data_IF_017785474421
#
_entry.id   IF_017785474421
#
_cell.length_a   1.000
_cell.length_b   1.000
_cell.length_c   1.000
_cell.angle_alpha   90.00
_cell.angle_beta   90.00
_cell.angle_gamma   90.00
#
_symmetry.space_group_name_H-M   'P 1'
#
loop_
_entity.id
_entity.type
_entity.pdbx_description
1 polymer ?
#
# COMPACT_ATOMS: atom_id res chain seq x y z
N UNK A 1 -61.02 3.33 -1.15
CA UNK A 1 -60.33 2.97 -2.17
C UNK A 1 -59.24 3.63 -2.18
N UNK A 2 -57.88 3.11 -1.69
CA UNK A 2 -56.56 3.67 -1.63
C UNK A 2 -55.50 3.30 -3.17
N UNK A 3 -55.26 4.65 -4.14
CA UNK A 3 -54.32 4.15 -5.04
C UNK A 3 -53.14 3.50 -4.73
N UNK A 4 -52.53 2.92 -5.45
CA UNK A 4 -51.66 1.82 -5.81
C UNK A 4 -50.08 2.47 -5.84
N UNK A 5 -49.20 2.16 -4.87
CA UNK A 5 -47.74 2.35 -4.75
C UNK A 5 -47.13 1.91 -5.90
N UNK A 6 -46.81 2.99 -6.91
CA UNK A 6 -45.62 2.51 -8.00
C UNK A 6 -44.77 2.08 -7.30
N UNK A 7 -43.21 1.51 -7.69
CA UNK A 7 -42.03 1.70 -7.45
C UNK A 7 -41.69 2.18 -8.66
N UNK A 8 -40.44 3.36 -8.25
CA UNK A 8 -39.12 3.92 -9.30
C UNK A 8 -37.92 3.07 -9.43
N UNK A 9 -37.74 3.60 -10.80
CA UNK A 9 -36.85 2.75 -11.47
C UNK A 9 -35.42 3.21 -11.21
N UNK A 10 -34.26 2.48 -10.85
CA UNK A 10 -32.70 3.00 -10.62
C UNK A 10 -32.37 4.54 -11.29
N UNK A 11 -32.86 4.12 -12.58
CA UNK A 11 -32.87 5.87 -13.23
C UNK A 11 -33.58 7.04 -12.63
N UNK A 12 -34.52 7.03 -12.54
CA UNK A 12 -35.24 8.00 -11.83
C UNK A 12 -34.92 8.24 -10.05
N UNK A 13 -34.20 7.38 -9.81
CA UNK A 13 -33.72 7.57 -8.22
C UNK A 13 -32.66 8.48 -8.44
N UNK A 14 -31.40 8.33 -9.59
CA UNK A 14 -30.47 9.68 -9.46
C UNK A 14 -30.88 11.15 -9.92
N UNK A 15 -32.00 11.26 -10.58
CA UNK A 15 -31.66 12.19 -10.94
C UNK A 15 -33.01 13.27 -10.19
N UNK A 16 -33.59 12.42 -9.05
CA UNK A 16 -33.91 13.33 -7.88
C UNK A 16 -33.13 13.70 -6.81
N UNK A 17 -31.54 13.21 -6.70
CA UNK A 17 -30.79 13.51 -6.06
C UNK A 17 -29.72 14.55 -6.94
N UNK A 18 -29.79 14.88 -7.78
CA UNK A 18 -29.39 16.10 -8.24
C UNK A 18 -29.74 17.41 -8.68
N UNK A 19 -30.85 17.85 -7.38
CA UNK A 19 -31.24 19.08 -7.45
C UNK A 19 -31.18 19.02 -5.59
N UNK A 20 -30.62 20.63 -5.26
CA UNK A 20 -30.53 20.45 -3.50
C UNK A 20 -31.90 20.79 -3.18
N UNK A 21 -33.26 21.09 -3.87
CA UNK A 21 -34.15 20.96 -2.91
C UNK A 21 -35.33 19.80 -2.72
N UNK A 22 -34.50 18.60 -3.23
CA UNK A 22 -35.59 17.21 -2.90
C UNK A 22 -35.05 16.14 -1.96
N UNK A 23 -33.91 16.50 -1.42
CA UNK A 23 -33.36 15.75 -0.82
C UNK A 23 -34.25 16.21 0.60
N UNK A 24 -35.12 17.34 1.14
CA UNK A 24 -35.51 17.19 1.85
C UNK A 24 -37.02 15.93 2.31
N UNK A 25 -37.94 16.32 1.20
CA UNK A 25 -39.14 15.66 1.11
C UNK A 25 -38.72 13.71 0.89
N UNK A 26 -37.65 13.18 0.05
CA UNK A 26 -37.82 12.05 0.17
C UNK A 26 -36.96 10.72 1.83
N UNK A 27 -36.34 12.18 1.89
CA UNK A 27 -36.02 11.81 3.74
C UNK A 27 -37.10 10.72 4.50
N UNK A 28 -38.05 11.51 4.56
CA UNK A 28 -39.59 10.99 5.44
C UNK A 28 -39.77 9.58 5.50
N UNK A 29 -39.25 8.34 4.40
CA UNK A 29 -39.86 7.39 4.13
C UNK A 29 -38.31 6.42 3.96
N UNK A 30 -37.13 6.74 4.77
CA UNK A 30 -36.09 6.16 4.97
C UNK A 30 -35.58 6.14 6.71
N UNK A 31 -35.60 4.49 7.01
CA UNK A 31 -35.51 4.31 8.18
C UNK A 31 -33.82 4.67 8.56
N UNK A 32 -34.06 5.26 10.18
CA UNK A 32 -33.17 6.29 10.90
C UNK A 32 -31.77 6.11 10.40
N UNK A 33 -31.82 4.01 11.03
CA UNK A 33 -30.29 3.61 9.96
C UNK A 33 -29.63 3.64 9.02
N UNK A 34 -30.66 3.96 7.95
CA UNK A 34 -30.52 3.86 6.52
C UNK A 34 -30.24 5.43 6.25
N UNK A 35 -30.60 6.29 6.66
CA UNK A 35 -30.42 8.01 6.80
C UNK A 35 -28.92 8.45 7.40
N UNK A 36 -28.90 7.49 8.58
CA UNK A 36 -27.18 7.64 9.05
C UNK A 36 -26.18 6.97 8.40
N UNK A 37 -26.09 5.62 7.97
CA UNK A 37 -25.72 5.03 7.08
C UNK A 37 -25.42 5.95 5.74
N UNK A 38 -26.70 6.67 5.03
CA UNK A 38 -25.81 7.80 4.10
C UNK A 38 -25.00 8.79 4.12
N UNK A 39 -25.52 9.51 5.37
CA UNK A 39 -24.78 10.68 5.89
C UNK A 39 -23.74 10.03 6.31
N UNK A 40 -23.34 8.95 6.61
CA UNK A 40 -21.66 8.62 6.74
C UNK A 40 -20.93 8.54 6.01
N UNK A 41 -21.87 7.97 5.01
CA UNK A 41 -21.30 7.23 3.50
C UNK A 41 -20.56 9.21 2.74
N UNK A 42 -21.70 10.23 2.87
CA UNK A 42 -21.42 10.99 2.25
C UNK A 42 -20.52 11.74 3.07
N UNK A 43 -20.61 12.37 4.12
CA UNK A 43 -19.02 12.79 4.99
C UNK A 43 -17.50 11.93 4.83
N UNK A 44 -17.83 10.30 4.46
CA UNK A 44 -16.74 9.87 4.00
C UNK A 44 -16.21 10.18 2.97
N UNK A 45 -17.13 10.43 1.69
CA UNK A 45 -16.67 10.69 0.39
C UNK A 45 -16.32 12.28 0.52
N UNK A 46 -16.89 13.13 0.57
CA UNK A 46 -16.69 14.38 0.80
C UNK A 46 -15.17 14.62 2.58
N UNK A 47 -14.85 14.18 3.02
CA UNK A 47 -14.11 13.75 3.63
C UNK A 47 -12.08 13.31 2.76
N UNK A 48 -12.58 12.49 1.98
CA UNK A 48 -11.74 11.88 1.34
C UNK A 48 -11.55 12.99 -0.29
N UNK A 49 -12.67 13.04 -0.70
CA UNK A 49 -12.40 14.77 -1.48
C UNK A 49 -11.50 15.71 -1.38
N UNK A 50 -11.94 16.32 -0.04
CA UNK A 50 -10.64 17.30 0.60
C UNK A 50 -9.60 17.05 0.73
N UNK A 51 -8.99 16.05 0.88
CA UNK A 51 -7.50 15.65 1.03
C UNK A 51 -6.53 15.14 -0.99
N UNK A 52 -8.24 14.57 -1.70
CA UNK A 52 -7.79 14.35 -3.08
C UNK A 52 -7.32 15.78 -3.69
N UNK A 53 -8.82 16.41 -3.59
CA UNK A 53 -8.54 18.08 -4.12
C UNK A 53 -7.11 19.10 -3.85
N UNK A 54 -6.48 18.72 -2.57
CA UNK A 54 -4.91 19.05 -2.59
C UNK A 54 -4.13 18.60 -2.42
N UNK A 55 -4.34 16.99 -3.10
CA UNK A 55 -3.07 16.25 -3.03
C UNK A 55 -1.71 16.79 -3.49
N UNK A 56 -1.34 17.34 -4.51
CA UNK A 56 -0.16 17.97 -5.03
C UNK A 56 0.45 18.62 -3.98
N UNK A 57 -0.36 19.14 -2.69
CA UNK A 57 0.32 20.35 -1.79
C UNK A 57 1.06 19.24 -0.69
N UNK A 58 0.86 18.08 -0.80
CA UNK A 58 1.13 17.13 -0.12
C UNK A 58 2.87 16.53 -0.41
N UNK A 59 3.02 16.50 -1.79
CA UNK A 59 4.09 15.80 -2.37
C UNK A 59 5.11 15.46 -2.05
N UNK A 60 5.29 17.12 -1.63
CA UNK A 60 7.15 17.38 -1.07
C UNK A 60 7.22 16.52 -0.21
N UNK A 61 9.22 16.17 -0.29
CA UNK A 61 9.93 15.75 0.83
C UNK A 61 10.85 16.89 1.28
N UNK A 62 11.14 16.42 2.07
CA UNK A 62 12.44 17.38 3.40
C UNK A 62 13.62 17.78 2.81
N UNK A 63 13.94 17.22 1.85
CA UNK A 63 15.46 17.28 1.06
C UNK A 63 16.52 18.00 1.58
N UNK A 64 16.10 18.27 2.97
CA UNK A 64 17.51 18.40 4.35
C UNK A 64 17.68 17.32 4.43
N UNK A 65 19.19 17.22 5.11
CA UNK A 65 20.20 16.18 5.86
C UNK A 65 19.03 15.81 6.81
N UNK A 66 19.28 14.43 7.16
CA UNK A 66 19.86 13.43 6.89
C UNK A 66 19.04 12.71 5.05
N UNK A 67 18.61 12.95 4.72
CA UNK A 67 17.61 12.73 3.50
C UNK A 67 17.95 12.18 2.32
N UNK A 68 19.14 13.55 2.39
CA UNK A 68 20.31 13.30 0.91
C UNK A 68 21.33 12.35 1.11
N UNK A 69 21.71 11.87 2.12
CA UNK A 69 22.49 10.95 2.30
C UNK A 69 22.38 9.29 1.52
N UNK A 70 20.97 9.13 1.61
CA UNK A 70 20.26 8.16 0.65
C UNK A 70 20.35 8.26 -0.85
N UNK A 71 20.55 8.98 -1.14
CA UNK A 71 20.91 9.52 -2.72
C UNK A 71 22.11 9.41 -3.25
N UNK A 72 22.39 8.49 -4.06
CA UNK A 72 23.91 8.70 -4.55
C UNK A 72 23.59 9.67 -5.93
N UNK A 73 22.73 10.18 -6.33
CA UNK A 73 22.72 10.92 -7.70
C UNK A 73 21.52 12.28 -7.02
N UNK A 74 21.53 13.53 -7.68
CA UNK A 74 21.31 14.41 -7.36
C UNK A 74 19.34 14.16 -7.75
N UNK A 75 18.52 14.07 -6.79
CA UNK A 75 17.38 14.41 -7.01
C UNK A 75 17.45 12.80 -7.49
N UNK A 76 17.65 11.61 -7.51
CA UNK A 76 17.27 10.50 -7.80
C UNK A 76 16.58 9.29 -6.84
N UNK A 77 15.82 8.42 -7.60
CA UNK A 77 15.03 7.47 -6.71
C UNK A 77 13.97 7.71 -6.75
N UNK A 78 12.90 7.05 -5.41
CA UNK A 78 11.77 7.32 -5.80
C UNK A 78 11.39 7.90 -4.08
N UNK A 79 11.81 7.58 -3.69
CA UNK A 79 11.96 7.67 -1.78
C UNK A 79 12.07 8.98 -1.77
N UNK A 80 13.37 9.82 -1.97
CA UNK A 80 13.62 11.12 -1.65
C UNK A 80 13.86 11.93 -2.71
N UNK A 81 13.32 11.66 -4.11
CA UNK A 81 13.51 13.07 -5.62
C UNK A 81 12.26 13.65 -4.91
N UNK A 82 11.72 14.50 -5.71
CA UNK A 82 11.28 15.47 -5.93
C UNK A 82 10.81 15.85 -7.28
N UNK A 83 9.63 17.06 -7.65
CA UNK A 83 8.86 17.29 -9.02
C UNK A 83 8.79 16.50 -9.96
N UNK A 84 8.71 16.61 -11.25
CA UNK A 84 8.40 15.84 -12.08
C UNK A 84 9.49 14.26 -12.13
N UNK A 85 10.30 14.92 -12.55
CA UNK A 85 11.47 13.52 -11.59
C UNK A 85 10.82 12.22 -11.14
N UNK A 86 10.60 12.72 -9.96
CA UNK A 86 9.90 11.87 -8.98
C UNK A 86 8.70 11.12 -10.05
N UNK A 87 7.91 12.01 -10.45
CA UNK A 87 7.03 11.54 -11.22
C UNK A 87 6.92 10.33 -11.65
N UNK A 88 8.08 10.88 -12.86
CA UNK A 88 8.40 9.87 -14.14
C UNK A 88 8.80 8.38 -13.42
N UNK A 89 9.91 8.35 -12.81
CA UNK A 89 10.63 7.67 -12.21
C UNK A 89 9.75 6.71 -11.03
N UNK A 90 8.88 7.49 -10.56
CA UNK A 90 7.79 6.27 -9.52
C UNK A 90 6.75 5.66 -11.05
N UNK A 91 6.33 6.54 -11.91
CA UNK A 91 5.52 5.69 -13.10
C UNK A 91 6.48 4.45 -13.63
N UNK A 92 7.78 4.92 -14.08
CA UNK A 92 8.09 3.60 -15.10
C UNK A 92 8.90 2.90 -13.71
N UNK A 93 8.80 2.58 -12.66
CA UNK A 93 9.47 2.00 -11.56
C UNK A 93 8.39 1.11 -11.12
N UNK A 94 6.70 1.74 -11.08
CA UNK A 94 5.70 0.53 -10.92
C UNK A 94 5.47 0.05 -12.32
N UNK A 95 5.62 0.66 -13.58
CA UNK A 95 5.15 -0.36 -14.80
C UNK A 95 6.28 -1.48 -14.87
N UNK A 96 7.45 -0.79 -14.20
CA UNK A 96 8.70 -2.63 -14.46
C UNK A 96 8.36 -2.95 -13.18
N UNK A 97 7.72 -3.03 -12.24
CA UNK A 97 7.44 -4.33 -11.63
C UNK A 97 6.27 -4.80 -12.17
N UNK A 98 4.94 -3.91 -12.56
CA UNK A 98 3.91 -4.59 -12.99
C UNK A 98 4.22 -5.79 -14.31
N UNK A 99 5.29 -5.48 -14.99
CA UNK A 99 5.80 -6.59 -15.84
C UNK A 99 6.59 -7.51 -15.33
N UNK A 100 7.49 -7.19 -14.10
CA UNK A 100 7.67 -8.21 -13.48
C UNK A 100 6.85 -9.43 -12.98
N UNK A 101 5.31 -8.96 -12.77
CA UNK A 101 4.73 -9.73 -12.70
C UNK A 101 4.06 -9.54 -10.85
N UNK A 102 4.15 -8.70 -10.66
CA UNK A 102 3.79 -7.59 -9.83
C UNK A 102 2.20 -7.64 -9.57
N UNK A 103 1.50 -8.45 -8.54
CA UNK A 103 -0.32 -8.56 -9.32
C UNK A 103 -0.14 -9.42 -10.13
N UNK A 104 0.20 -10.35 -10.83
CA UNK A 104 0.03 -11.51 -11.55
C UNK A 104 0.16 -12.69 -10.63
N UNK A 105 0.20 -14.08 -10.79
CA UNK A 105 0.37 -15.10 -10.54
C UNK A 105 1.44 -15.69 -9.87
N UNK A 106 3.08 -14.80 -11.00
CA UNK A 106 4.25 -14.94 -11.10
C UNK A 106 4.79 -14.79 -9.68
N UNK A 107 3.74 -13.11 -8.82
CA UNK A 107 4.21 -12.96 -7.68
C UNK A 107 4.11 -13.70 -6.80
N UNK A 108 2.75 -14.54 -6.32
CA UNK A 108 2.20 -15.28 -5.53
C UNK A 108 3.18 -16.51 -5.40
N UNK A 109 3.26 -17.02 -6.79
CA UNK A 109 4.28 -18.17 -6.64
C UNK A 109 5.52 -17.93 -5.97
N UNK A 110 6.34 -16.67 -6.38
CA UNK A 110 7.87 -16.59 -5.74
C UNK A 110 7.55 -16.41 -3.87
N UNK A 111 6.36 -16.09 -3.73
CA UNK A 111 5.81 -15.63 -1.80
C UNK A 111 6.13 -17.60 -1.26
N UNK A 112 4.77 -17.85 -2.41
CA UNK A 112 4.71 -18.80 -1.42
C UNK A 112 6.13 -20.30 -1.42
N UNK A 113 6.99 -19.61 -2.57
CA UNK A 113 8.28 -20.62 -2.13
C UNK A 113 9.36 -20.28 -1.38
N UNK A 114 9.33 -18.92 -1.26
CA UNK A 114 10.16 -18.04 -0.33
C UNK A 114 9.37 -18.33 1.59
N UNK A 115 8.08 -19.10 0.95
CA UNK A 115 7.24 -19.32 2.32
C UNK A 115 7.37 -20.79 2.93
N UNK A 116 7.77 -21.79 2.40
CA UNK A 116 8.27 -22.78 2.70
C UNK A 116 9.52 -23.07 2.95
N UNK A 117 10.48 -22.25 2.35
CA UNK A 117 12.14 -22.06 2.55
C UNK A 117 11.74 -21.42 3.86
N UNK A 118 10.88 -20.72 4.60
CA UNK A 118 11.02 -19.63 5.92
C UNK A 118 10.31 -21.13 7.03
N UNK A 119 9.37 -21.77 6.95
CA UNK A 119 8.87 -22.84 7.25
C UNK A 119 9.96 -24.11 7.50
N UNK A 120 10.72 -24.54 6.51
CA UNK A 120 11.36 -25.38 6.52
C UNK A 120 12.23 -25.13 7.59
N UNK A 121 13.14 -23.83 7.56
CA UNK A 121 13.90 -23.23 8.67
C UNK A 121 13.63 -23.19 10.13
N UNK A 122 12.22 -22.76 9.90
CA UNK A 122 11.69 -22.62 11.44
C UNK A 122 11.54 -23.87 11.94
N UNK A 123 11.35 -25.03 11.03
CA UNK A 123 11.36 -26.63 11.49
C UNK A 123 12.79 -27.07 12.05
N UNK A 124 13.39 -26.39 11.44
CA UNK A 124 14.83 -27.22 11.60
C UNK A 124 15.26 -26.64 12.80
N UNK A 125 15.04 -25.34 13.64
CA UNK A 125 15.23 -25.08 14.69
C UNK A 125 14.99 -25.76 15.98
N UNK A 126 15.62 -26.60 16.47
CA UNK A 126 15.98 -27.52 17.53
C UNK A 126 15.28 -26.97 18.88
N UNK A 127 15.59 -25.68 18.94
CA UNK A 127 14.99 -24.88 20.33
C UNK A 127 13.98 -23.62 20.28
N UNK A 128 12.68 -24.37 20.64
CA UNK A 128 11.64 -23.38 20.21
C UNK A 128 11.11 -22.66 21.16
N UNK A 129 12.20 -22.41 22.63
CA UNK A 129 11.73 -21.83 23.44
C UNK A 129 12.61 -20.14 23.34
N UNK A 130 12.85 -20.26 22.31
CA UNK A 130 14.19 -18.73 21.89
C UNK A 130 14.20 -18.87 20.67
N UNK A 131 13.19 -18.45 20.05
CA UNK A 131 13.06 -18.07 18.58
C UNK A 131 13.59 -16.91 18.47
N UNK A 132 14.79 -16.41 18.09
CA UNK A 132 14.82 -14.84 17.57
C UNK A 132 14.16 -14.69 16.13
N UNK A 133 13.04 -13.84 15.69
CA UNK A 133 12.46 -14.16 14.77
C UNK A 133 12.78 -13.01 13.89
N UNK A 134 13.12 -12.06 14.43
CA UNK A 134 14.31 -10.99 13.74
C UNK A 134 14.99 -11.38 12.19
N UNK A 135 15.47 -12.18 12.42
CA UNK A 135 16.37 -12.50 11.09
C UNK A 135 15.59 -13.11 10.39
N UNK A 136 15.34 -14.46 10.49
CA UNK A 136 14.40 -15.16 9.50
C UNK A 136 13.07 -14.46 8.69
N UNK A 137 12.91 -13.92 9.50
CA UNK A 137 11.70 -12.33 8.68
C UNK A 137 12.75 -11.54 7.69
N UNK A 138 14.01 -11.17 7.84
CA UNK A 138 14.26 -10.09 7.50
C UNK A 138 15.18 -10.61 6.03
N UNK A 139 15.38 -11.78 6.38
CA UNK A 139 15.89 -13.15 4.93
C UNK A 139 14.57 -13.57 4.32
N UNK A 140 13.16 -13.53 4.90
CA UNK A 140 12.24 -14.05 3.90
C UNK A 140 12.19 -12.94 3.07
N UNK A 141 12.04 -12.15 3.81
CA UNK A 141 11.54 -10.85 3.06
C UNK A 141 12.13 -10.20 2.01
N UNK A 142 13.46 -9.97 2.09
CA UNK A 142 14.78 -9.86 1.26
C UNK A 142 15.12 -10.94 0.34
N UNK A 143 14.63 -11.95 0.69
CA UNK A 143 14.35 -13.15 -0.74
C UNK A 143 13.83 -13.13 -1.77
N UNK A 144 12.36 -12.29 -1.12
CA UNK A 144 11.41 -11.97 -2.27
C UNK A 144 11.86 -11.08 -2.98
N UNK A 145 12.20 -10.12 -2.40
CA UNK A 145 12.93 -8.56 -3.32
C UNK A 145 14.24 -9.32 -4.19
N UNK A 146 14.68 -9.94 -3.78
CA UNK A 146 15.71 -10.23 -4.33
C UNK A 146 15.87 -11.40 -5.86
N UNK A 147 14.98 -12.31 -5.47
CA UNK A 147 14.51 -13.28 -6.64
C UNK A 147 13.76 -12.42 -7.59
N UNK A 148 12.91 -10.98 -7.14
CA UNK A 148 12.25 -10.06 -8.33
C UNK A 148 12.98 -9.57 -8.84
N UNK A 149 14.05 -8.90 -8.58
CA UNK A 149 14.58 -8.03 -9.20
C UNK A 149 16.11 -8.44 -9.74
N UNK A 150 17.24 -9.40 -9.15
CA UNK A 150 18.03 -10.36 -9.49
C UNK A 150 17.73 -11.62 -9.88
N UNK A 151 16.87 -12.53 -9.57
CA UNK A 151 16.69 -13.35 -9.58
C UNK A 151 17.58 -14.72 -8.88
N UNK A 152 18.37 -14.27 -7.28
CA UNK A 152 18.87 -15.00 -7.05
C UNK A 152 18.46 -15.18 -5.15
N UNK A 153 18.62 -16.03 -4.42
CA UNK A 153 18.33 -15.97 -2.99
C UNK A 153 19.46 -16.31 -1.92
N UNK A 154 19.25 -15.92 -0.86
CA UNK A 154 20.28 -16.26 0.23
C UNK A 154 19.29 -17.58 0.83
N UNK A 155 20.30 -18.40 1.07
CA UNK A 155 20.23 -19.45 2.20
C UNK A 155 20.12 -18.93 3.75
N UNK A 156 19.32 -19.84 4.16
CA UNK A 156 19.71 -19.42 6.20
C UNK A 156 20.76 -19.73 6.47
N UNK A 157 21.04 -20.18 6.01
CA UNK A 157 22.88 -20.81 6.85
C UNK A 157 23.61 -19.53 6.49
N UNK A 158 23.46 -19.15 4.95
CA UNK A 158 24.40 -18.00 4.52
C UNK A 158 24.03 -16.72 4.24
N UNK A 159 23.01 -16.01 5.12
CA UNK A 159 22.29 -15.14 5.36
C UNK A 159 23.06 -13.67 5.65
N UNK A 160 24.48 -13.74 6.17
CA UNK A 160 25.25 -13.08 6.94
C UNK A 160 25.53 -11.82 6.28
N UNK A 161 25.76 -11.81 4.44
CA UNK A 161 25.79 -10.97 3.50
C UNK A 161 25.20 -9.98 3.53
N UNK A 162 23.88 -10.40 3.52
CA UNK A 162 22.31 -9.50 3.86
C UNK A 162 22.10 -9.23 5.32
N UNK A 163 22.55 -9.41 6.17
CA UNK A 163 22.18 -9.08 7.49
C UNK A 163 22.96 -8.13 7.92
N UNK A 164 24.44 -8.12 7.25
CA UNK A 164 25.33 -7.26 7.93
C UNK A 164 24.63 -5.81 7.12
N UNK A 165 24.67 -5.85 5.83
CA UNK A 165 24.17 -4.90 5.39
C UNK A 165 22.65 -4.15 5.80
N UNK A 166 21.78 -5.27 6.33
CA UNK A 166 20.96 -4.34 7.14
C UNK A 166 21.18 -3.60 8.49
N UNK A 167 22.17 -4.56 9.09
CA UNK A 167 22.53 -3.68 10.45
C UNK A 167 23.58 -2.94 10.08
N UNK A 168 24.12 -2.81 9.09
CA UNK A 168 25.11 -1.39 9.20
C UNK A 168 23.86 -0.09 8.99
N UNK A 169 22.55 -0.56 8.06
CA UNK A 169 21.72 0.39 7.45
C UNK A 169 21.07 0.88 9.00
N UNK A 170 20.56 0.00 9.80
CA UNK A 170 19.92 0.25 10.88
C UNK A 170 20.99 1.13 11.65
N UNK A 171 21.88 0.98 11.96
CA UNK A 171 23.04 1.51 12.65
C UNK A 171 22.86 3.13 12.05
N UNK A 172 23.04 3.07 10.71
CA UNK A 172 22.97 4.31 9.95
C UNK A 172 22.26 5.44 10.24
N UNK A 173 20.63 4.33 10.73
CA UNK A 173 19.77 5.16 10.58
C UNK A 173 19.73 5.71 12.40
N UNK A 174 20.20 4.80 12.94
CA UNK A 174 20.13 5.06 15.03
C UNK A 174 21.13 6.39 14.95
N UNK A 175 22.01 6.23 14.36
CA UNK A 175 23.06 7.39 14.44
C UNK A 175 22.91 8.44 13.53
N UNK A 176 22.16 8.76 12.90
CA UNK A 176 21.30 9.88 12.08
C UNK A 176 20.15 10.86 13.31
#
# INVERSE_FOLDING_TARGET
MTPGSRQLTRQEFYEVWSTPRCVQTCAAKVSHKSRERMGNAYKRKNRSAGVLDRCDDFVGRSGIFPDTLFQNVENGGVIFSQGENWREQRRASIHILRDFGMGKNLMEEQVLLSAQDFLAHMSSIENKDELYLREPIQVFIGNIINKTLYGFSYEYDECSRMMNAADTLNILIETL
#
